data_IF_034705720425
#
_entry.id   IF_034705720425
#
_cell.length_a   1.000
_cell.length_b   1.000
_cell.length_c   1.000
_cell.angle_alpha   90.00
_cell.angle_beta   90.00
_cell.angle_gamma   90.00
#
_symmetry.space_group_name_H-M   'P 1'
#
loop_
_entity.id
_entity.type
_entity.pdbx_description
1 polymer ?
#
# COMPACT_ATOMS: atom_id res chain seq x y z
N UNK A 1 25.56 -5.03 -21.61
CA UNK A 1 25.86 -6.28 -21.63
C UNK A 1 25.55 -7.25 -20.48
N UNK A 2 24.63 -7.45 -20.09
CA UNK A 2 24.10 -8.25 -18.93
C UNK A 2 24.32 -9.48 -18.05
N UNK A 3 25.24 -9.12 -16.94
CA UNK A 3 26.37 -10.02 -16.87
C UNK A 3 25.11 -11.61 -15.97
N UNK A 4 25.69 -12.10 -15.57
CA UNK A 4 25.13 -13.28 -15.49
C UNK A 4 24.62 -13.09 -13.63
N UNK A 5 25.60 -11.94 -13.12
CA UNK A 5 25.67 -11.51 -11.56
C UNK A 5 24.09 -10.76 -11.69
N UNK A 6 24.22 -9.59 -12.83
CA UNK A 6 23.20 -8.88 -12.53
C UNK A 6 21.75 -9.36 -12.72
N UNK A 7 21.39 -10.60 -13.43
CA UNK A 7 20.14 -11.65 -13.08
C UNK A 7 19.81 -12.32 -11.79
N UNK A 8 21.33 -12.66 -11.49
CA UNK A 8 21.08 -13.76 -10.73
C UNK A 8 20.42 -12.05 -8.76
N UNK A 9 21.23 -11.59 -9.22
CA UNK A 9 20.70 -9.71 -8.23
C UNK A 9 19.72 -9.40 -8.12
N UNK A 10 18.91 -9.24 -9.64
CA UNK A 10 17.95 -9.07 -10.01
C UNK A 10 16.50 -10.10 -9.27
N UNK A 11 17.01 -11.86 -9.80
CA UNK A 11 16.02 -12.44 -9.44
C UNK A 11 15.65 -12.53 -8.02
N UNK A 12 17.06 -12.30 -7.08
CA UNK A 12 17.15 -13.15 -5.83
C UNK A 12 16.40 -11.58 -4.71
N UNK A 13 16.71 -10.29 -5.35
CA UNK A 13 15.79 -9.10 -5.02
C UNK A 13 14.26 -9.27 -5.53
N UNK A 14 13.70 -9.42 -6.39
CA UNK A 14 12.27 -9.80 -6.59
C UNK A 14 11.85 -10.89 -5.90
N UNK A 15 12.51 -12.09 -5.52
CA UNK A 15 11.94 -13.13 -5.08
C UNK A 15 12.05 -12.55 -3.55
N UNK A 16 12.89 -11.71 -2.92
CA UNK A 16 12.46 -11.20 -1.69
C UNK A 16 11.99 -9.84 -1.52
N UNK A 17 11.62 -9.73 -2.34
CA UNK A 17 10.50 -8.16 -2.69
C UNK A 17 9.24 -9.16 -2.21
N UNK A 18 9.00 -10.00 -3.28
CA UNK A 18 7.22 -10.67 -3.16
C UNK A 18 6.92 -11.17 -1.73
N UNK A 19 8.10 -11.93 -1.39
CA UNK A 19 8.06 -12.48 0.29
C UNK A 19 7.60 -12.12 0.96
N UNK A 20 8.06 -11.05 1.12
CA UNK A 20 7.70 -9.30 2.28
C UNK A 20 6.77 -8.95 1.76
N UNK A 21 6.19 -8.49 0.22
CA UNK A 21 5.34 -7.54 0.10
C UNK A 21 4.26 -8.82 0.31
N UNK A 22 4.15 -9.73 0.29
CA UNK A 22 2.90 -10.60 0.78
C UNK A 22 2.50 -10.81 2.45
N UNK A 23 3.77 -11.35 2.92
CA UNK A 23 3.55 -11.56 4.18
C UNK A 23 2.96 -10.21 4.78
N UNK A 24 3.61 -8.57 4.08
CA UNK A 24 2.62 -7.49 5.04
C UNK A 24 1.53 -7.09 4.37
N UNK A 25 0.96 -7.89 3.36
CA UNK A 25 0.07 -7.67 2.49
C UNK A 25 -1.54 -8.70 3.59
N UNK A 26 -1.08 -9.86 3.37
CA UNK A 26 -1.38 -10.71 4.50
C UNK A 26 -1.76 -10.37 5.88
N UNK A 27 -0.91 -9.48 6.37
CA UNK A 27 -0.96 -9.11 8.04
C UNK A 27 -1.89 -7.89 7.74
N UNK A 28 -2.00 -6.83 6.82
CA UNK A 28 -2.75 -5.66 7.02
C UNK A 28 -4.25 -6.16 6.47
N UNK A 29 -4.24 -7.01 5.69
CA UNK A 29 -5.79 -7.70 5.63
C UNK A 29 -6.15 -8.26 6.35
N UNK A 30 -5.54 -9.41 7.35
CA UNK A 30 -6.12 -9.87 8.70
C UNK A 30 -6.61 -8.47 9.61
N UNK A 31 -5.65 -7.32 9.90
CA UNK A 31 -5.76 -6.14 10.69
C UNK A 31 -7.33 -5.65 10.32
N UNK A 32 -7.18 -5.05 8.83
CA UNK A 32 -8.49 -4.87 8.27
C UNK A 32 -9.42 -5.29 8.14
N UNK A 33 -9.52 -6.70 7.94
CA UNK A 33 -10.73 -7.69 8.49
C UNK A 33 -11.79 -7.60 9.73
N UNK A 34 -10.38 -7.78 10.64
CA UNK A 34 -10.64 -7.59 12.34
C UNK A 34 -11.51 -6.25 12.38
N UNK A 35 -11.39 -4.79 12.01
CA UNK A 35 -11.22 -4.10 11.96
C UNK A 35 -12.32 -3.63 11.07
N UNK A 36 -13.25 -3.94 10.21
CA UNK A 36 -13.79 -3.08 9.06
C UNK A 36 -15.26 -4.29 8.46
N UNK A 37 -14.90 -5.65 8.74
CA UNK A 37 -15.57 -6.56 8.54
C UNK A 37 -17.01 -6.34 9.50
N UNK A 38 -16.98 -6.13 11.02
CA UNK A 38 -18.13 -6.08 11.15
C UNK A 38 -19.22 -5.12 11.42
N UNK A 39 -18.21 -3.70 11.07
CA UNK A 39 -18.97 -3.30 10.24
C UNK A 39 -19.82 -3.06 9.17
N UNK A 40 -19.39 -3.62 8.19
CA UNK A 40 -19.78 -4.38 6.70
C UNK A 40 -20.82 -4.85 7.00
N UNK A 41 -20.56 -5.91 8.28
CA UNK A 41 -21.67 -6.98 8.49
C UNK A 41 -23.35 -6.50 8.79
N UNK A 42 -22.83 -5.35 9.75
CA UNK A 42 -23.82 -4.41 10.18
C UNK A 42 -24.76 -4.07 9.57
N UNK A 43 -23.94 -3.25 8.52
CA UNK A 43 -24.97 -2.60 7.17
C UNK A 43 -25.41 -3.39 6.40
N UNK A 44 -25.52 -4.75 6.72
CA UNK A 44 -26.11 -5.39 5.29
C UNK A 44 -25.55 -5.70 4.13
N UNK A 45 -23.98 -5.77 4.50
CA UNK A 45 -23.56 -6.06 3.01
C UNK A 45 -23.43 -7.58 2.53
N UNK A 46 -23.89 -8.34 1.71
CA UNK A 46 -23.17 -9.24 0.70
C UNK A 46 -22.15 -9.56 0.84
N UNK A 47 -21.91 -10.57 0.67
CA UNK A 47 -20.50 -11.54 0.58
C UNK A 47 -19.33 -11.04 -1.04
N UNK A 48 -20.37 -11.33 -1.78
CA UNK A 48 -19.74 -10.04 -3.10
C UNK A 48 -19.45 -8.83 -2.27
N UNK A 49 -20.14 -8.22 -1.86
CA UNK A 49 -19.66 -6.41 -2.05
C UNK A 49 -18.49 -6.32 -1.36
N UNK A 50 -18.25 -7.26 0.11
CA UNK A 50 -17.27 -7.52 0.99
C UNK A 50 -15.90 -7.99 -0.04
N UNK A 51 -15.76 -8.92 -1.14
CA UNK A 51 -14.93 -9.15 -1.53
C UNK A 51 -13.92 -8.00 -2.49
N UNK A 52 -15.08 -7.40 -2.88
CA UNK A 52 -14.80 -6.22 -4.08
C UNK A 52 -14.30 -5.07 -3.21
N UNK A 53 -14.81 -4.56 -1.87
CA UNK A 53 -14.18 -3.97 -0.85
C UNK A 53 -12.85 -4.03 -0.54
N UNK A 54 -12.74 -5.35 -0.38
CA UNK A 54 -11.45 -5.78 0.15
C UNK A 54 -10.24 -6.15 -1.47
N UNK A 55 -10.79 -6.14 -2.70
CA UNK A 55 -10.14 -6.01 -3.82
C UNK A 55 -9.39 -4.56 -4.12
N UNK A 56 -10.58 -3.78 -3.96
CA UNK A 56 -10.71 -2.06 -4.03
C UNK A 56 -9.63 -1.11 -2.87
N UNK A 57 -8.91 -2.38 -2.08
CA UNK A 57 -8.35 -1.82 -1.00
C UNK A 57 -6.90 -2.03 -0.96
N UNK A 58 -6.78 -3.12 -1.95
CA UNK A 58 -5.37 -3.28 -2.10
C UNK A 58 -4.23 -2.28 -3.17
N UNK A 59 -4.80 -1.12 -3.56
CA UNK A 59 -4.14 0.08 -4.03
C UNK A 59 -3.44 0.32 -2.50
N UNK A 60 -4.05 0.55 -1.70
CA UNK A 60 -3.73 1.79 -0.89
C UNK A 60 -2.84 0.40 0.05
N UNK A 61 -3.03 -0.72 0.65
CA UNK A 61 -1.89 -1.12 1.25
C UNK A 61 -0.87 -1.53 0.22
N UNK A 62 -0.49 -1.39 -1.11
CA UNK A 62 0.39 -1.32 -1.94
C UNK A 62 1.59 -0.12 -1.65
N UNK A 63 0.48 1.02 -1.66
CA UNK A 63 1.28 2.13 -1.65
C UNK A 63 1.62 2.12 -0.37
N UNK A 64 1.26 1.95 0.51
CA UNK A 64 1.09 2.31 2.10
C UNK A 64 2.44 1.49 2.67
N UNK A 65 2.56 0.22 2.06
CA UNK A 65 3.60 -0.83 2.57
C UNK A 65 4.83 -1.08 1.77
N UNK A 66 4.64 -0.23 0.43
CA UNK A 66 5.98 -0.17 -0.62
C UNK A 66 7.18 0.05 -0.37
N UNK A 67 7.41 0.88 0.63
CA UNK A 67 8.49 2.05 1.21
C UNK A 67 9.23 1.09 2.29
N UNK A 68 8.28 0.40 3.24
CA UNK A 68 9.02 -0.56 4.00
C UNK A 68 9.49 -1.86 3.35
N UNK A 69 8.47 -2.44 2.84
CA UNK A 69 8.82 -3.93 1.87
C UNK A 69 9.80 -3.32 1.22
N UNK A 70 10.64 -2.47 0.00
CA UNK A 70 11.74 -2.03 -0.33
C UNK A 70 12.81 -2.21 0.47
N UNK A 71 12.81 -1.08 1.35
CA UNK A 71 13.89 -1.39 2.68
C UNK A 71 14.14 -2.45 3.09
N UNK A 72 13.42 -3.38 3.78
CA UNK A 72 13.60 -4.86 4.00
C UNK A 72 13.96 -5.37 3.33
N UNK A 73 13.67 -5.34 1.83
CA UNK A 73 14.37 -6.26 1.08
C UNK A 73 16.01 -5.89 0.93
N UNK A 74 16.06 -4.61 0.52
CA UNK A 74 17.82 -4.39 0.43
C UNK A 74 18.52 -4.94 1.53
N UNK A 75 18.09 -4.70 3.11
CA UNK A 75 18.09 -5.29 4.13
C UNK A 75 18.58 -6.64 4.10
N UNK A 76 17.79 -7.90 3.97
CA UNK A 76 17.58 -9.12 3.63
C UNK A 76 18.79 -9.45 2.38
N UNK A 77 18.41 -8.81 1.13
CA UNK A 77 19.59 -9.01 0.40
C UNK A 77 21.51 -8.80 0.62
N UNK A 78 20.99 -7.87 1.18
CA UNK A 78 22.38 -7.62 1.64
C UNK A 78 23.09 -8.55 2.98
N UNK A 79 22.26 -9.12 3.79
CA UNK A 79 22.75 -10.11 4.73
C UNK A 79 22.51 -11.44 4.19
N UNK A 80 22.14 -11.76 2.75
CA UNK A 80 21.92 -13.17 2.08
C UNK A 80 23.18 -12.82 1.38
N UNK A 81 23.92 -11.66 1.01
CA UNK A 81 25.17 -11.75 0.09
C UNK A 81 26.19 -11.93 1.00
N UNK A 82 26.11 -11.33 2.52
CA UNK A 82 26.74 -11.58 3.40
C UNK A 82 27.16 -12.93 4.36
N UNK A 83 25.76 -13.76 4.63
CA UNK A 83 26.06 -14.91 5.14
C UNK A 83 26.58 -16.02 4.19
N UNK A 84 26.37 -16.20 2.48
CA UNK A 84 27.11 -16.66 1.75
C UNK A 84 28.59 -16.75 0.92
N UNK A 85 28.46 -15.64 1.97
CA UNK A 85 30.53 -15.00 1.21
C UNK A 85 30.49 -14.66 0.11
N UNK A 86 28.97 -14.21 -0.97
CA UNK A 86 29.02 -14.14 -2.04
C UNK A 86 29.76 -12.59 -2.00
N UNK A 87 29.11 -11.48 -1.34
CA UNK A 87 30.05 -10.65 -1.38
C UNK A 87 31.26 -10.65 -1.42
N UNK A 88 31.77 -11.30 -0.86
CA UNK A 88 33.63 -11.47 -0.77
C UNK A 88 34.09 -11.98 -2.46
N UNK A 89 33.44 -12.90 -2.32
CA UNK A 89 33.11 -13.62 -3.88
C UNK A 89 33.03 -12.94 -5.16
N UNK A 90 32.48 -11.42 -5.15
CA UNK A 90 32.46 -10.83 -6.05
C UNK A 90 33.62 -9.85 -6.03
N UNK A 91 34.12 -9.29 -4.89
CA UNK A 91 35.13 -8.82 -5.01
C UNK A 91 36.58 -9.37 -5.00
N UNK A 92 36.47 -10.61 -4.71
CA UNK A 92 37.45 -11.54 -5.29
C UNK A 92 37.83 -11.96 -6.70
N UNK A 93 36.65 -11.98 -7.58
CA UNK A 93 36.63 -11.46 -8.82
C UNK A 93 37.11 -10.15 -9.48
N UNK A 94 37.28 -9.22 -9.08
CA UNK A 94 37.63 -7.60 -9.12
C UNK A 94 36.19 -7.06 -9.36
N UNK A 95 35.11 -7.08 -9.07
CA UNK A 95 33.99 -6.58 -9.31
C UNK A 95 34.01 -5.48 -8.26
N UNK A 96 33.76 -4.82 -8.08
CA UNK A 96 33.36 -3.36 -7.39
C UNK A 96 32.00 -3.72 -6.81
N UNK A 97 31.81 -3.44 -5.31
CA UNK A 97 30.11 -3.56 -4.88
C UNK A 97 29.29 -3.14 -5.56
N UNK A 98 29.87 -1.79 -5.78
CA UNK A 98 28.85 -0.73 -6.29
C UNK A 98 28.06 -1.27 -7.44
N UNK A 99 29.19 -1.48 -8.48
CA UNK A 99 28.41 -1.80 -9.77
C UNK A 99 27.73 -3.04 -10.06
N UNK A 100 27.83 -4.18 -8.34
CA UNK A 100 26.60 -5.20 -8.26
C UNK A 100 25.89 -4.74 -7.81
N UNK A 101 25.66 -3.45 -7.02
CA UNK A 101 23.95 -2.64 -6.51
C UNK A 101 23.30 -1.77 -7.34
N UNK A 102 24.40 -1.71 -8.64
CA UNK A 102 23.15 -0.77 -9.76
C UNK A 102 22.26 -1.18 -10.22
N UNK A 103 22.27 -2.41 -10.23
CA UNK A 103 20.70 -3.63 -11.13
C UNK A 103 19.81 -3.07 -9.92
N UNK A 104 20.00 -3.20 -8.09
CA UNK A 104 19.04 -3.19 -7.57
C UNK A 104 18.39 -1.23 -7.58
N UNK A 105 19.63 -0.04 -7.95
CA UNK A 105 18.86 1.08 -7.97
C UNK A 105 18.06 1.24 -8.77
N UNK A 106 18.65 0.63 -10.21
CA UNK A 106 17.59 0.42 -11.45
C UNK A 106 16.12 0.17 -11.23
N UNK A 107 16.01 -1.33 -10.11
CA UNK A 107 14.72 -1.89 -9.69
C UNK A 107 14.30 -1.08 -9.04
N UNK A 108 14.98 -0.54 -7.53
CA UNK A 108 14.04 0.44 -6.38
C UNK A 108 13.59 1.45 -7.54
N UNK A 109 14.48 1.95 -8.47
CA UNK A 109 13.35 3.05 -9.30
C UNK A 109 12.13 2.94 -9.78
N UNK A 110 12.65 2.13 -10.44
CA UNK A 110 11.07 1.57 -11.08
C UNK A 110 9.97 1.31 -10.57
N UNK A 111 10.37 0.66 -9.28
CA UNK A 111 8.80 0.66 -7.72
C UNK A 111 8.58 1.76 -7.77
N UNK A 112 9.61 2.52 -7.08
CA UNK A 112 9.06 3.79 -6.80
C UNK A 112 8.29 4.84 -7.77
N UNK A 113 8.55 4.31 -8.79
CA UNK A 113 7.67 5.38 -9.88
C UNK A 113 6.46 4.30 -9.81
N UNK A 114 6.58 3.01 -10.16
CA UNK A 114 5.33 2.56 -10.21
C UNK A 114 4.45 2.68 -8.57
N UNK A 115 4.75 2.48 -7.58
CA UNK A 115 4.07 2.86 -6.64
C UNK A 115 3.74 4.69 -6.58
N UNK A 116 4.24 5.57 -7.11
CA UNK A 116 4.07 7.00 -7.27
C UNK A 116 2.58 6.90 -8.06
N UNK A 117 2.83 6.03 -9.52
CA UNK A 117 1.64 6.06 -10.20
C UNK A 117 0.39 5.48 -9.71
N UNK A 118 0.68 4.67 -8.84
CA UNK A 118 -0.50 3.92 -8.03
C UNK A 118 -1.10 4.89 -7.28
N UNK A 119 -0.09 5.73 -6.26
CA UNK A 119 -0.58 6.45 -5.16
C UNK A 119 -1.15 7.67 -6.18
N UNK A 120 -1.22 8.27 -7.15
CA UNK A 120 -1.74 9.25 -7.96
C UNK A 120 -2.77 9.30 -8.55
N UNK A 121 -3.12 7.92 -9.36
CA UNK A 121 -3.90 7.47 -10.14
C UNK A 121 -4.88 6.18 -9.71
N UNK A 122 -4.18 5.40 -9.10
CA UNK A 122 -5.31 3.64 -8.81
C UNK A 122 -5.56 4.09 -7.24
N UNK A 123 -4.95 4.75 -6.82
CA UNK A 123 -5.67 5.15 -5.06
C UNK A 123 -6.64 5.92 -5.01
N UNK A 124 -6.90 7.10 -5.78
CA UNK A 124 -7.94 8.36 -5.85
C UNK A 124 -9.09 7.36 -6.31
N UNK A 125 -9.01 7.02 -7.52
CA UNK A 125 -9.86 6.24 -8.03
C UNK A 125 -10.69 4.92 -7.24
N UNK A 126 -10.00 4.23 -6.88
CA UNK A 126 -10.05 3.17 -5.93
C UNK A 126 -11.12 3.69 -4.86
N UNK A 127 -10.34 4.82 -4.07
CA UNK A 127 -11.05 4.96 -2.36
C UNK A 127 -12.72 5.66 -3.02
N UNK A 128 -12.31 6.87 -4.40
CA UNK A 128 -13.93 7.09 -4.62
C UNK A 128 -14.93 6.12 -4.83
N UNK A 129 -14.49 5.23 -5.69
CA UNK A 129 -15.26 3.73 -6.09
C UNK A 129 -15.66 3.26 -4.76
N UNK A 130 -14.57 2.70 -3.59
CA UNK A 130 -15.12 2.43 -2.13
C UNK A 130 -16.10 3.39 -1.70
N UNK A 131 -15.84 4.54 -1.63
CA UNK A 131 -16.88 5.25 -0.74
C UNK A 131 -17.90 5.72 -1.36
N UNK A 132 -18.15 5.31 -2.69
CA UNK A 132 -19.47 5.13 -3.16
C UNK A 132 -20.45 4.21 -3.20
N UNK A 133 -19.66 2.60 -3.10
CA UNK A 133 -20.27 1.91 -2.67
C UNK A 133 -20.77 1.66 -1.25
N UNK A 134 -19.76 2.21 -0.33
CA UNK A 134 -20.02 2.77 1.22
C UNK A 134 -21.28 3.63 1.46
N UNK A 135 -21.40 5.03 0.42
CA UNK A 135 -21.85 5.73 0.98
C UNK A 135 -23.63 5.42 0.54
N UNK A 136 -23.62 4.92 -0.81
CA UNK A 136 -25.12 4.41 -1.59
C UNK A 136 -25.08 3.26 -0.65
N UNK A 137 -24.55 2.50 -0.56
CA UNK A 137 -25.22 0.94 -0.65
C UNK A 137 -25.33 0.77 0.71
N UNK A 138 -24.54 1.12 1.79
CA UNK A 138 -23.55 0.59 3.33
C UNK A 138 -24.70 2.17 4.34
N UNK A 139 -24.38 2.93 3.85
CA UNK A 139 -25.20 4.49 4.63
C UNK A 139 -26.48 4.61 4.42
N UNK A 140 -26.80 4.37 3.27
CA UNK A 140 -28.49 4.95 2.89
C UNK A 140 -29.43 3.62 3.52
N UNK A 141 -29.09 2.27 4.18
CA UNK A 141 -29.42 1.91 5.26
C UNK A 141 -29.83 1.94 6.51
N UNK A 142 -28.95 3.07 7.09
CA UNK A 142 -29.16 3.45 8.31
C UNK A 142 -28.59 5.27 8.06
N UNK A 143 -29.61 6.35 8.26
CA UNK A 143 -29.52 7.92 8.65
C UNK A 143 -28.87 7.34 10.20
N UNK A 144 -27.47 8.15 9.93
CA UNK A 144 -26.79 8.05 11.08
C UNK A 144 -27.64 9.14 12.21
N UNK A 145 -28.16 9.61 13.28
CA UNK A 145 -29.15 10.07 13.68
C UNK A 145 -28.47 11.20 14.54
N UNK A 146 -26.76 11.09 13.95
CA UNK A 146 -25.61 11.78 14.69
C UNK A 146 -25.57 13.12 13.44
N UNK A 147 -25.73 12.36 11.67
CA UNK A 147 -25.80 13.58 10.70
C UNK A 147 -26.86 14.96 10.99
N UNK A 148 -27.88 14.53 11.43
CA UNK A 148 -28.79 15.51 12.01
C UNK A 148 -28.32 16.16 12.99
N UNK A 149 -27.68 15.94 13.79
CA UNK A 149 -26.83 16.89 14.69
C UNK A 149 -25.07 17.44 14.09
N UNK A 150 -24.69 16.72 12.71
CA UNK A 150 -23.86 17.72 12.58
C UNK A 150 -24.24 19.25 12.22
N UNK A 151 -24.15 19.99 13.00
CA UNK A 151 -24.55 21.52 12.77
C UNK A 151 -22.75 21.94 12.33
N UNK A 152 -23.01 22.31 10.40
CA UNK A 152 -21.53 22.54 9.91
C UNK A 152 -21.60 24.02 9.98
N UNK A 153 -19.74 24.14 11.04
CA UNK A 153 -19.60 25.38 11.23
C UNK A 153 -19.05 26.21 10.25
N UNK A 154 -19.47 27.14 9.74
CA UNK A 154 -17.74 27.94 8.82
C UNK A 154 -17.67 29.28 9.80
N UNK A 155 -16.58 29.07 10.10
CA UNK A 155 -15.89 30.47 10.75
C UNK A 155 -15.58 31.29 9.61
N UNK A 156 -15.99 32.60 9.00
CA UNK A 156 -15.67 33.64 7.76
C UNK A 156 -14.69 34.64 8.65
N UNK A 157 -13.84 35.25 7.67
CA UNK A 157 -12.83 35.84 8.06
C UNK A 157 -12.87 37.06 9.14
N UNK A 158 -14.07 37.39 9.47
CA UNK A 158 -14.64 38.42 10.46
C UNK A 158 -15.02 37.61 11.58
N UNK A 159 -14.57 36.69 12.15
CA UNK A 159 -14.76 36.09 13.64
C UNK A 159 -16.30 35.46 13.24
N UNK A 160 -16.77 35.80 12.56
CA UNK A 160 -19.12 35.19 12.25
C UNK A 160 -18.66 33.62 12.09
N UNK A 161 -19.71 32.87 13.07
CA UNK A 161 -19.89 32.23 12.93
C UNK A 161 -21.09 31.22 12.36
N UNK A 162 -21.71 30.87 10.90
CA UNK A 162 -22.43 30.39 10.23
C UNK A 162 -23.27 29.19 11.07
N UNK A 163 -24.13 28.87 11.36
CA UNK A 163 -24.64 27.49 11.59
C UNK A 163 -25.89 27.72 10.78
N UNK A 164 -25.86 26.32 9.86
CA UNK A 164 -26.44 25.65 8.98
C UNK A 164 -27.01 24.36 9.70
N UNK A 165 -28.00 24.42 10.54
CA UNK A 165 -28.54 23.32 10.76
C UNK A 165 -29.84 22.94 10.11
N UNK A 166 -30.09 21.59 9.45
CA UNK A 166 -31.42 21.27 9.00
C UNK A 166 -32.07 20.54 9.91
N UNK A 167 -33.08 21.56 9.92
CA UNK A 167 -34.37 21.07 10.82
C UNK A 167 -34.70 19.81 10.42
#
# INVERSE_FOLDING_TARGET
>A
MIRKLDRYIIREFLRTYLIIFLSFAAVFIVIDVIDNLPRLMRAGANTQQAIIYYLLRLPYLLVLTSPVTVLLTGLFMMNSLSKHNESVAIRAAGVSIKRAMLPLFVIGLLISIGVAIMGEYLLPWAESTRSYVYNEQIKAKQPDERTLKEAVHYQGKENTIHYFGLF
#
